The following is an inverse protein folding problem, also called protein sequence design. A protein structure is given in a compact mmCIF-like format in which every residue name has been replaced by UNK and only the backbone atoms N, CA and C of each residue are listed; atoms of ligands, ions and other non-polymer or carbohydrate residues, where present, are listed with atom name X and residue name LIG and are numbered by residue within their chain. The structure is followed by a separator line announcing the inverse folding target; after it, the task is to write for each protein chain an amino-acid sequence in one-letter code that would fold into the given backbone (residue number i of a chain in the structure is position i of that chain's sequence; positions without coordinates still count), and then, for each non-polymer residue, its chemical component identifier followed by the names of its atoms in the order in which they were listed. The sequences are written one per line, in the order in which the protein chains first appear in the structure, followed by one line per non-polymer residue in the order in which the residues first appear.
data_IF_509187324911
#
_entry.id   IF_509187324911
#
_cell.length_a   1.000
_cell.length_b   1.000
_cell.length_c   1.000
_cell.angle_alpha   90.00
_cell.angle_beta   90.00
_cell.angle_gamma   90.00
#
_symmetry.space_group_name_H-M   'P 1'
#
loop_
_entity.id
_entity.type
_entity.pdbx_description
1 polymer ?
#
# COMPACT_ATOMS: atom_id res chain seq x y z
N UNK A 1 -19.31 -33.06 29.35
CA UNK A 1 -19.04 -32.55 27.70
C UNK A 1 -20.29 -32.05 27.23
N UNK A 2 -21.63 -32.70 27.19
CA UNK A 2 -22.85 -31.74 26.72
C UNK A 2 -22.98 -30.28 27.34
N UNK A 3 -22.72 -29.48 28.53
CA UNK A 3 -22.26 -28.69 28.49
C UNK A 3 -21.67 -27.48 28.43
N UNK A 4 -20.25 -28.41 27.89
CA UNK A 4 -18.95 -27.66 27.42
C UNK A 4 -19.43 -27.47 25.49
N UNK A 5 -19.74 -28.13 25.22
CA UNK A 5 -20.70 -28.04 23.71
C UNK A 5 -21.59 -27.11 23.82
N UNK A 6 -22.65 -26.92 24.59
CA UNK A 6 -23.37 -26.14 24.36
C UNK A 6 -22.80 -24.44 24.52
N UNK A 7 -22.16 -24.25 26.05
CA UNK A 7 -20.81 -22.80 25.60
C UNK A 7 -20.21 -22.60 24.59
N UNK A 8 -19.73 -23.58 24.09
CA UNK A 8 -19.39 -23.27 22.53
C UNK A 8 -19.80 -23.11 21.95
N UNK A 9 -21.50 -23.54 21.61
CA UNK A 9 -22.45 -23.09 20.28
C UNK A 9 -22.72 -22.04 20.97
N UNK A 10 -22.84 -21.44 22.13
CA UNK A 10 -23.50 -20.10 22.10
C UNK A 10 -22.13 -18.77 21.97
N UNK A 11 -20.82 -19.26 22.10
CA UNK A 11 -20.05 -18.42 21.86
C UNK A 11 -19.61 -18.17 20.55
N UNK A 12 -19.95 -19.39 19.47
CA UNK A 12 -20.11 -19.38 18.43
C UNK A 12 -21.08 -18.59 17.48
N UNK A 13 -22.37 -18.29 18.21
CA UNK A 13 -23.44 -17.10 17.96
C UNK A 13 -23.05 -15.83 18.12
N UNK A 14 -21.41 -15.62 18.34
CA UNK A 14 -21.52 -14.11 18.12
C UNK A 14 -21.10 -13.65 16.82
N UNK A 15 -22.41 -13.43 16.32
CA UNK A 15 -22.61 -13.12 14.77
C UNK A 15 -21.44 -11.75 14.97
N UNK A 16 -20.60 -11.44 14.29
CA UNK A 16 -19.88 -10.59 13.47
C UNK A 16 -20.91 -9.69 13.25
N UNK A 17 -21.81 -8.97 13.33
CA UNK A 17 -22.67 -7.87 12.80
C UNK A 17 -22.21 -6.97 12.05
N UNK A 18 -21.82 -7.11 10.89
CA UNK A 18 -21.28 -6.49 10.16
C UNK A 18 -21.84 -4.66 9.98
N UNK A 19 -21.31 -3.82 10.52
CA UNK A 19 -22.73 -2.75 10.32
C UNK A 19 -22.03 -1.70 9.27
N UNK A 20 -23.00 -1.32 8.59
CA UNK A 20 -22.44 -0.18 7.86
C UNK A 20 -22.48 1.13 8.68
N UNK A 21 -22.08 1.90 8.20
CA UNK A 21 -21.94 3.02 8.76
C UNK A 21 -21.84 4.42 7.57
N UNK A 22 -22.97 5.53 7.66
CA UNK A 22 -22.58 6.67 7.08
C UNK A 22 -22.12 7.82 7.56
N UNK A 23 -21.66 8.52 7.18
CA UNK A 23 -20.99 9.61 8.29
C UNK A 23 -21.27 11.31 7.70
N UNK A 24 -21.76 12.56 8.13
CA UNK A 24 -21.44 13.94 7.67
C UNK A 24 -20.05 14.16 8.56
N UNK A 25 -19.34 15.02 8.38
CA UNK A 25 -18.71 15.65 9.38
C UNK A 25 -19.51 17.61 8.88
N UNK A 26 -20.00 17.78 9.97
CA UNK A 26 -20.01 19.51 10.30
C UNK A 26 -19.36 20.45 11.27
N UNK A 27 -18.92 21.09 10.09
CA UNK A 27 -18.42 22.63 10.46
C UNK A 27 -18.91 23.01 11.20
N UNK A 28 -18.59 23.79 11.74
CA UNK A 28 -19.70 24.66 13.08
C UNK A 28 -19.15 25.53 12.45
N UNK A 29 -19.32 26.41 11.10
CA UNK A 29 -18.82 28.04 10.84
C UNK A 29 -19.42 28.11 8.92
N UNK A 30 -19.84 29.37 8.58
CA UNK A 30 -20.31 29.31 7.53
C UNK A 30 -20.00 28.62 6.28
N UNK A 31 -21.08 27.38 6.62
CA UNK A 31 -21.60 26.80 4.91
C UNK A 31 -22.91 27.10 4.75
N UNK A 32 -22.85 27.21 2.92
CA UNK A 32 -24.42 27.27 2.71
C UNK A 32 -25.24 27.02 2.98
N UNK A 33 -25.92 27.06 4.31
CA UNK A 33 -27.43 26.25 5.09
C UNK A 33 -28.32 26.96 5.89
N UNK A 34 -29.33 27.45 4.80
CA UNK A 34 -30.19 28.41 4.93
C UNK A 34 -30.76 29.06 6.55
N UNK A 35 -30.38 29.71 6.99
CA UNK A 35 -30.91 30.54 8.00
C UNK A 35 -32.07 30.54 8.78
N UNK A 36 -32.96 29.65 9.81
CA UNK A 36 -34.24 29.47 9.48
C UNK A 36 -34.51 29.93 11.05
N UNK A 37 -35.53 30.65 11.43
CA UNK A 37 -36.39 30.57 12.93
C UNK A 37 -36.10 29.62 13.82
N UNK A 38 -35.88 30.05 15.12
CA UNK A 38 -34.85 28.74 15.57
C UNK A 38 -36.65 27.89 16.11
N UNK A 39 -38.09 28.84 15.80
CA UNK A 39 -38.79 27.92 16.47
C UNK A 39 -39.36 27.13 15.27
N UNK A 40 -39.18 27.54 14.18
CA UNK A 40 -39.54 26.53 13.13
C UNK A 40 -38.77 25.66 13.59
N UNK A 41 -37.53 25.63 13.70
CA UNK A 41 -36.46 24.10 13.42
C UNK A 41 -37.25 23.13 14.82
N UNK A 42 -37.50 23.76 15.82
CA UNK A 42 -38.58 22.88 16.68
C UNK A 42 -39.63 22.12 16.54
N UNK A 43 -40.62 23.06 15.31
CA UNK A 43 -42.12 22.19 15.10
C UNK A 43 -41.60 21.55 14.09
N UNK A 44 -40.39 21.25 13.24
CA UNK A 44 -39.84 20.47 11.93
C UNK A 44 -39.29 19.33 13.21
N UNK A 45 -38.90 19.25 13.98
CA UNK A 45 -37.87 18.21 14.53
C UNK A 45 -38.75 17.26 15.39
N UNK A 46 -38.28 15.73 15.40
CA UNK A 46 -38.55 14.90 16.21
C UNK A 46 -38.41 14.27 17.39
N UNK A 47 -36.96 14.35 17.51
CA UNK A 47 -35.81 14.02 18.66
C UNK A 47 -34.57 15.25 18.25
N UNK A 48 -34.26 14.72 19.40
CA UNK A 48 -33.16 16.13 19.60
C UNK A 48 -31.39 15.03 20.06
N UNK A 49 -31.03 15.52 18.93
CA UNK A 49 -28.81 14.96 19.60
C UNK A 49 -28.35 16.49 20.57
N UNK A 50 -27.85 16.02 20.88
CA UNK A 50 -27.01 16.95 22.27
C UNK A 50 -25.41 16.53 22.03
N UNK A 51 -24.41 17.34 22.19
CA UNK A 51 -23.09 17.36 22.16
C UNK A 51 -22.99 16.77 23.87
N UNK A 52 -22.04 15.91 24.38
CA UNK A 52 -20.58 15.83 23.68
C UNK A 52 -21.08 14.51 23.22
N UNK A 53 -21.82 13.41 23.94
CA UNK A 53 -22.13 12.41 23.01
C UNK A 53 -23.84 12.16 23.06
N UNK A 54 -24.87 11.51 22.18
CA UNK A 54 -25.81 11.14 22.13
C UNK A 54 -25.75 10.07 21.38
N UNK A 55 -26.76 8.90 21.85
CA UNK A 55 -27.21 8.15 20.97
C UNK A 55 -28.14 7.57 20.78
N UNK A 56 -29.46 8.09 19.37
CA UNK A 56 -30.47 7.68 19.38
C UNK A 56 -30.84 6.28 18.30
N UNK A 57 -31.57 5.17 18.79
CA UNK A 57 -32.40 4.08 18.20
C UNK A 57 -33.24 4.37 17.44
N UNK A 58 -33.59 4.53 16.59
CA UNK A 58 -34.46 4.81 15.40
C UNK A 58 -34.95 3.71 14.40
N UNK A 59 -36.37 3.78 14.04
CA UNK A 59 -36.57 3.13 12.57
C UNK A 59 -37.55 3.93 11.51
N UNK A 60 -37.06 3.54 10.08
CA UNK A 60 -37.72 4.72 8.91
C UNK A 60 -38.47 3.64 7.83
N UNK A 61 -39.15 4.04 7.42
CA UNK A 61 -39.67 3.23 6.37
C UNK A 61 -39.15 3.73 4.80
N UNK A 62 -38.46 2.89 4.00
CA UNK A 62 -37.40 3.28 3.02
C UNK A 62 -38.98 3.73 2.03
N UNK A 63 -38.15 4.72 1.10
CA UNK A 63 -39.01 5.58 0.00
C UNK A 63 -40.30 6.32 0.66
N UNK A 64 -40.94 6.28 1.77
CA UNK A 64 -42.01 7.03 2.11
C UNK A 64 -42.04 7.61 3.39
N UNK A 65 -41.29 7.65 4.20
CA UNK A 65 -40.88 8.64 5.36
C UNK A 65 -39.46 8.90 5.46
N UNK A 66 -39.94 10.34 6.10
CA UNK A 66 -37.86 10.89 6.52
C UNK A 66 -38.20 11.00 7.84
N UNK A 67 -37.25 11.37 7.95
CA UNK A 67 -37.34 11.78 10.16
C UNK A 67 -36.30 13.09 9.92
N UNK A 68 -36.54 13.40 10.95
CA UNK A 68 -35.76 15.41 11.13
C UNK A 68 -35.74 14.90 12.81
N UNK A 69 -34.00 15.63 12.65
CA UNK A 69 -33.68 15.40 14.23
C UNK A 69 -32.79 16.59 14.57
N UNK A 70 -33.38 17.19 15.73
CA UNK A 70 -32.42 18.55 15.79
C UNK A 70 -30.83 18.37 16.69
N UNK A 71 -29.95 19.11 16.24
CA UNK A 71 -28.60 18.99 16.85
C UNK A 71 -28.45 20.38 17.45
N UNK A 72 -28.33 20.75 19.40
CA UNK A 72 -28.39 21.11 19.99
C UNK A 72 -27.30 21.53 20.34
N UNK A 73 -27.73 23.25 21.02
CA UNK A 73 -25.61 23.58 21.48
C UNK A 73 -24.55 23.20 21.07
N UNK A 74 -24.48 23.40 19.85
CA UNK A 74 -23.07 22.83 19.02
C UNK A 74 -22.34 24.83 18.80
N UNK A 75 -20.82 24.64 19.16
CA UNK A 75 -20.03 25.67 19.75
C UNK A 75 -19.28 26.05 18.30
N UNK A 76 -19.66 27.31 18.41
CA UNK A 76 -19.04 28.02 16.96
C UNK A 76 -17.84 27.73 16.82
N UNK A 77 -17.24 27.30 15.42
CA UNK A 77 -16.17 26.85 15.17
C UNK A 77 -14.86 25.32 15.55
N UNK A 78 -16.44 24.69 16.55
CA UNK A 78 -16.40 23.06 16.89
C UNK A 78 -16.50 22.35 15.20
N UNK A 79 -16.14 21.17 15.03
CA UNK A 79 -16.35 20.15 13.98
C UNK A 79 -17.31 18.86 14.61
N UNK A 80 -18.20 18.55 14.22
CA UNK A 80 -19.21 17.30 14.79
C UNK A 80 -18.99 16.14 13.83
N UNK A 81 -18.77 14.86 13.93
CA UNK A 81 -19.26 14.05 13.12
C UNK A 81 -20.43 13.01 13.43
N UNK A 82 -21.50 13.28 12.37
CA UNK A 82 -22.60 12.96 12.70
C UNK A 82 -22.63 11.13 12.50
N UNK A 83 -22.89 10.00 12.70
CA UNK A 83 -22.61 8.53 12.74
C UNK A 83 -23.89 8.11 12.52
N UNK A 84 -24.23 7.41 11.28
CA UNK A 84 -25.62 6.57 10.92
C UNK A 84 -25.08 5.21 10.93
N UNK A 85 -25.27 4.04 11.49
CA UNK A 85 -25.05 2.85 11.97
C UNK A 85 -25.94 1.77 11.74
N UNK A 86 -26.03 1.11 10.90
CA UNK A 86 -27.31 0.42 10.26
C UNK A 86 -26.71 -1.51 10.01
N UNK A 87 -27.27 -2.19 10.21
CA UNK A 87 -26.92 -4.22 9.91
C UNK A 87 -26.59 -4.06 8.91
N UNK A 88 -25.27 -4.50 8.26
CA UNK A 88 -25.25 -4.79 6.83
C UNK A 88 -26.06 -5.51 5.93
N UNK A 89 -26.87 -6.12 6.66
CA UNK A 89 -28.29 -7.11 5.90
C UNK A 89 -29.26 -6.13 5.17
N UNK A 90 -29.17 -4.92 5.93
CA UNK A 90 -30.27 -4.04 5.80
C UNK A 90 -30.63 -3.69 4.22
N UNK A 91 -32.00 -3.55 3.31
CA UNK A 91 -31.59 -3.67 1.87
C UNK A 91 -32.25 -2.28 1.83
N UNK A 92 -31.68 -1.02 2.38
CA UNK A 92 -31.78 0.24 2.00
C UNK A 92 -30.23 0.82 2.33
N UNK A 93 -30.45 1.97 1.27
CA UNK A 93 -29.41 2.88 1.58
C UNK A 93 -30.06 4.28 2.49
N UNK A 94 -28.89 4.52 3.04
CA UNK A 94 -29.29 5.80 3.75
C UNK A 94 -29.28 7.13 3.71
N UNK A 95 -29.67 8.16 3.29
CA UNK A 95 -28.90 9.64 2.76
C UNK A 95 -28.95 10.57 4.12
N UNK A 96 -28.50 10.94 4.68
CA UNK A 96 -28.46 12.25 6.05
C UNK A 96 -28.15 13.92 4.99
N UNK A 97 -29.22 14.63 5.31
CA UNK A 97 -28.87 15.90 4.56
C UNK A 97 -29.30 16.87 5.95
N UNK A 98 -28.52 17.98 6.02
CA UNK A 98 -28.85 19.50 6.89
C UNK A 98 -29.43 20.15 5.68
N UNK A 99 -30.71 20.44 6.44
CA UNK A 99 -31.83 21.47 6.09
C UNK A 99 -31.44 23.15 6.33
N UNK A 100 -31.26 22.80 7.85
CA UNK A 100 -30.79 24.70 7.87
C UNK A 100 -30.19 24.57 9.38
N UNK A 101 -30.13 25.74 9.89
CA UNK A 101 -29.00 26.07 10.71
C UNK A 101 -30.04 27.33 11.62
N UNK A 102 -30.14 27.79 13.23
CA UNK A 102 -30.52 28.96 14.05
C UNK A 102 -29.32 29.39 14.93
N UNK A 103 -29.40 30.46 15.19
CA UNK A 103 -28.33 30.53 16.52
C UNK A 103 -29.32 31.17 17.73
N UNK A 104 -29.29 30.34 18.62
CA UNK A 104 -29.45 30.74 20.33
C UNK A 104 -29.57 31.81 20.76
N UNK A 105 -29.77 32.46 21.48
CA UNK A 105 -29.40 33.90 22.44
C UNK A 105 -27.94 33.90 23.07
N UNK A 106 -27.33 32.30 23.67
CA UNK A 106 -26.20 32.22 23.95
C UNK A 106 -24.73 32.23 23.09
N UNK A 107 -25.44 32.26 21.71
CA UNK A 107 -24.13 32.26 20.91
C UNK A 107 -24.01 31.18 20.49
N UNK A 108 -25.03 30.07 21.28
CA UNK A 108 -24.78 28.61 20.38
C UNK A 108 -25.50 28.36 18.86
N UNK A 109 -25.03 27.21 18.28
CA UNK A 109 -25.90 27.25 16.77
C UNK A 109 -26.74 25.45 17.32
N UNK A 110 -28.20 25.89 16.51
CA UNK A 110 -29.07 24.63 16.39
C UNK A 110 -28.99 24.19 15.01
N UNK A 111 -28.72 22.85 14.12
CA UNK A 111 -28.92 22.90 13.26
C UNK A 111 -30.19 21.36 13.05
N UNK A 112 -30.70 21.63 12.15
CA UNK A 112 -31.33 20.26 11.70
C UNK A 112 -30.93 19.11 10.64
N UNK A 113 -30.81 18.19 10.81
CA UNK A 113 -30.28 17.34 10.15
C UNK A 113 -32.00 16.26 9.28
N UNK A 114 -32.25 16.07 8.41
CA UNK A 114 -33.26 15.15 7.96
C UNK A 114 -32.16 13.92 7.73
N UNK A 115 -33.09 12.77 7.93
CA UNK A 115 -32.03 11.85 7.48
C UNK A 115 -33.82 10.44 6.35
N UNK A 116 -33.25 10.26 5.28
CA UNK A 116 -34.00 9.43 4.48
C UNK A 116 -33.45 8.09 3.91
N UNK A 117 -34.12 6.89 3.77
CA UNK A 117 -33.67 6.14 2.96
C UNK A 117 -34.29 5.64 1.90
N UNK A 118 -33.47 4.80 1.26
CA UNK A 118 -33.96 4.39 -0.58
C UNK A 118 -33.96 2.80 -0.37
N UNK A 119 -35.07 1.81 -0.82
CA UNK A 119 -34.63 0.63 -0.92
C UNK A 119 -33.90 0.63 -2.15
N UNK A 120 -32.70 -0.82 -2.05
CA UNK A 120 -32.00 -0.79 -3.04
C UNK A 120 -32.09 -1.90 -3.92
N UNK A 121 -33.26 -2.86 -3.97
CA UNK A 121 -33.50 -3.48 -4.89
C UNK A 121 -32.79 -4.75 -5.47
N UNK A 122 -32.00 -5.16 -4.31
CA UNK A 122 -31.19 -6.22 -4.41
C UNK A 122 -31.59 -7.85 -4.37
N UNK A 123 -33.17 -7.50 -3.83
CA UNK A 123 -33.95 -9.05 -3.30
C UNK A 123 -35.13 -9.32 -4.04
N UNK A 124 -34.79 -10.49 -4.17
CA UNK A 124 -36.49 -10.51 -5.17
C UNK A 124 -37.30 -11.21 -4.76
N UNK A 125 -37.92 -10.85 -3.16
CA UNK A 125 -38.87 -10.74 -2.60
C UNK A 125 -39.65 -9.59 -2.50
N UNK A 126 -41.01 -10.03 -2.88
CA UNK A 126 -42.02 -8.92 -2.99
C UNK A 126 -42.08 -8.07 -1.49
N UNK A 127 -42.64 -6.88 -1.66
CA UNK A 127 -42.87 -6.33 -0.94
C UNK A 127 -41.97 -5.50 0.20
N UNK A 128 -40.51 -6.31 0.13
CA UNK A 128 -39.83 -6.03 0.88
C UNK A 128 -39.19 -4.41 1.25
N UNK A 129 -39.74 -3.61 -0.01
CA UNK A 129 -39.64 -2.24 -0.05
C UNK A 129 -40.37 -1.55 1.31
N UNK A 130 -41.26 -1.59 1.68
CA UNK A 130 -42.38 -1.21 2.57
C UNK A 130 -41.67 -1.98 4.04
N UNK A 131 -40.93 -2.77 4.57
CA UNK A 131 -40.28 -3.17 5.54
C UNK A 131 -39.66 -1.82 6.38
N UNK A 132 -40.01 -1.84 7.58
CA UNK A 132 -39.46 -0.91 8.18
C UNK A 132 -37.95 -0.91 8.81
N UNK A 133 -37.15 -0.18 8.45
CA UNK A 133 -35.47 -0.60 8.88
C UNK A 133 -34.95 0.25 9.95
N UNK A 134 -34.17 -0.62 11.03
CA UNK A 134 -33.59 0.33 12.05
C UNK A 134 -32.45 0.45 12.34
N UNK A 135 -31.76 1.94 12.26
CA UNK A 135 -30.24 2.53 12.88
C UNK A 135 -30.15 3.31 14.27
N UNK A 136 -29.12 3.28 14.01
CA UNK A 136 -28.51 3.75 15.44
C UNK A 136 -27.74 4.91 15.13
N UNK A 137 -28.17 6.59 15.06
CA UNK A 137 -27.69 7.75 15.18
C UNK A 137 -27.00 8.50 16.35
N UNK A 138 -25.98 9.01 15.93
CA UNK A 138 -24.87 8.70 17.48
C UNK A 138 -24.09 10.26 16.88
N UNK A 139 -24.57 11.78 17.49
CA UNK A 139 -23.59 12.44 17.96
C UNK A 139 -22.85 12.50 18.51
N UNK A 140 -21.27 12.19 18.63
CA UNK A 140 -20.08 11.37 19.30
C UNK A 140 -19.72 12.89 19.93
N UNK A 141 -18.86 12.53 21.21
CA UNK A 141 -17.97 13.06 21.35
C UNK A 141 -17.32 14.48 20.58
N UNK A 142 -17.46 15.25 20.98
CA UNK A 142 -16.62 16.53 20.42
C UNK A 142 -15.24 16.31 20.69
N UNK A 143 -14.89 16.47 19.35
CA UNK A 143 -13.13 16.21 19.01
C UNK A 143 -12.28 16.26 20.94
N UNK A 144 -12.51 15.85 21.71
CA UNK A 144 -11.23 15.74 22.69
C UNK A 144 -10.14 14.88 22.25
N UNK A 145 -10.45 13.92 20.88
CA UNK A 145 -10.01 13.38 20.32
C UNK A 145 -8.38 13.60 19.88
N UNK A 146 -8.22 15.53 20.11
CA UNK A 146 -6.67 16.36 20.05
C UNK A 146 -5.82 16.54 21.70
N UNK A 147 -6.56 16.59 22.37
CA UNK A 147 -6.59 16.83 23.83
C UNK A 147 -6.56 15.48 24.38
N UNK A 148 -7.47 14.76 24.70
CA UNK A 148 -6.90 13.09 24.92
C UNK A 148 -6.02 12.70 23.83
N UNK A 149 -6.11 12.45 22.75
CA UNK A 149 -4.34 12.44 22.39
C UNK A 149 -3.21 12.73 22.77
N UNK A 150 -3.15 14.21 23.26
CA UNK A 150 -1.65 14.76 24.54
C UNK A 150 -2.04 13.97 25.23
N UNK A 151 -3.03 13.95 26.53
CA UNK A 151 -3.70 13.16 27.68
C UNK A 151 -3.48 11.66 27.53
N UNK A 152 -3.97 10.99 26.78
CA UNK A 152 -3.52 9.96 26.78
C UNK A 152 -2.40 9.79 26.03
N UNK A 153 -1.52 10.56 25.07
CA UNK A 153 -0.33 9.95 24.93
C UNK A 153 0.70 10.45 26.19
N UNK A 154 0.14 11.39 27.34
CA UNK A 154 0.89 11.58 28.08
C UNK A 154 1.04 10.28 29.34
N UNK A 155 -0.54 10.13 29.70
CA UNK A 155 -0.98 8.88 30.09
C UNK A 155 -0.38 7.44 29.17
N UNK A 156 -0.46 7.63 27.92
CA UNK A 156 0.21 6.25 27.50
C UNK A 156 1.66 6.71 27.75
N UNK A 157 2.61 7.90 27.27
CA UNK A 157 3.83 7.76 28.07
C UNK A 157 4.04 7.56 29.26
N UNK A 158 3.44 7.72 30.40
CA UNK A 158 3.46 7.56 31.88
C UNK A 158 3.15 6.35 31.75
N UNK A 159 2.82 5.47 31.42
CA UNK A 159 2.07 3.85 30.95
C UNK A 159 3.22 3.21 30.09
N UNK A 160 3.94 3.70 29.43
CA UNK A 160 5.24 3.45 28.30
C UNK A 160 6.51 3.66 29.61
N UNK A 161 6.79 4.65 30.47
CA UNK A 161 7.29 5.00 31.53
C UNK A 161 7.66 3.32 32.44
N UNK A 162 6.43 2.51 32.25
CA UNK A 162 5.90 1.64 33.26
C UNK A 162 6.50 0.61 32.06
N UNK A 163 6.63 0.03 30.89
CA UNK A 163 6.97 -0.78 29.79
C UNK A 163 8.39 -0.21 29.55
N UNK A 164 9.31 -1.24 30.07
CA UNK A 164 10.33 -1.59 29.85
C UNK A 164 10.42 -2.62 28.56
N UNK A 165 10.99 -1.39 27.71
CA UNK A 165 10.96 -1.80 26.12
C UNK A 165 11.62 -3.27 26.34
N UNK A 166 10.87 -4.09 25.60
CA UNK A 166 10.85 -5.81 25.59
C UNK A 166 11.95 -6.17 24.89
N UNK A 167 13.05 -6.83 25.44
CA UNK A 167 14.22 -7.36 24.10
C UNK A 167 13.88 -8.18 22.96
N UNK A 168 12.65 -8.80 22.69
CA UNK A 168 11.87 -9.14 21.72
C UNK A 168 11.11 -8.19 20.71
N UNK A 169 11.19 -6.99 21.59
CA UNK A 169 10.60 -6.11 20.15
C UNK A 169 11.49 -4.90 20.08
N UNK A 170 12.78 -5.35 20.25
CA UNK A 170 14.27 -4.74 19.84
C UNK A 170 14.19 -4.19 18.14
N UNK A 171 14.58 -3.14 18.23
CA UNK A 171 14.58 -2.45 16.62
C UNK A 171 16.30 -2.52 16.39
N UNK A 172 16.85 -2.89 15.38
CA UNK A 172 18.21 -2.21 15.26
C UNK A 172 18.04 -1.26 13.84
N UNK A 173 19.78 -0.32 14.07
CA UNK A 173 19.58 0.60 12.80
C UNK A 173 19.37 -0.12 11.40
N UNK A 174 19.46 0.34 10.71
CA UNK A 174 19.26 0.27 9.08
C UNK A 174 21.19 0.02 9.24
N UNK A 175 21.13 -0.75 7.99
CA UNK A 175 22.51 -1.30 7.04
C UNK A 175 23.25 -0.07 5.81
N UNK A 176 22.39 0.79 5.71
CA UNK A 176 22.97 1.45 4.67
C UNK A 176 23.74 1.10 3.50
N UNK A 177 23.64 -0.02 3.28
CA UNK A 177 24.64 -0.72 2.36
C UNK A 177 25.28 0.06 0.74
N UNK A 178 26.76 0.53 1.43
CA UNK A 178 26.92 1.56 -0.05
C UNK A 178 27.77 0.48 -1.13
N UNK A 179 27.88 1.32 -2.53
CA UNK A 179 28.61 0.54 -3.47
C UNK A 179 30.22 0.48 -2.81
N UNK A 180 30.94 -0.51 -2.80
CA UNK A 180 32.43 -0.44 -2.55
C UNK A 180 32.98 -2.11 -2.22
N UNK A 181 34.21 -2.13 -1.76
CA UNK A 181 34.88 -3.00 -0.98
C UNK A 181 33.88 -4.11 -0.34
N UNK A 182 33.99 -5.43 -0.42
CA UNK A 182 33.27 -6.04 0.47
C UNK A 182 33.35 -6.29 1.81
N UNK A 183 32.45 -5.63 2.62
CA UNK A 183 32.59 -5.31 4.00
C UNK A 183 31.13 -5.97 4.22
N UNK A 184 31.15 -6.93 5.45
CA UNK A 184 29.95 -7.34 6.03
C UNK A 184 30.04 -8.14 7.01
N UNK A 185 29.41 -7.52 8.33
CA UNK A 185 29.07 -7.97 9.62
C UNK A 185 28.16 -8.88 10.08
N UNK A 186 28.20 -10.02 11.10
CA UNK A 186 27.79 -10.89 11.81
C UNK A 186 26.87 -9.75 12.82
N UNK A 187 25.71 -9.95 12.62
CA UNK A 187 25.16 -9.99 13.93
C UNK A 187 23.88 -10.78 14.51
N UNK A 188 24.24 -11.01 15.53
CA UNK A 188 23.56 -11.97 16.68
C UNK A 188 21.47 -11.49 16.41
N UNK A 189 21.30 -12.60 16.32
CA UNK A 189 19.74 -12.60 16.92
C UNK A 189 19.53 -13.36 17.78
N UNK A 190 18.01 -13.18 18.07
CA UNK A 190 17.11 -14.21 19.50
C UNK A 190 17.07 -15.69 18.38
N UNK A 191 17.61 -16.77 19.22
CA UNK A 191 17.75 -17.81 19.12
C UNK A 191 18.88 -18.31 18.87
N UNK A 192 19.90 -17.89 18.65
CA UNK A 192 21.08 -17.54 18.59
C UNK A 192 22.10 -18.17 16.91
N UNK A 193 20.82 -17.91 15.85
CA UNK A 193 21.10 -17.12 14.76
C UNK A 193 22.01 -16.25 14.31
N UNK A 194 22.34 -15.83 13.13
CA UNK A 194 23.20 -14.62 13.18
C UNK A 194 22.68 -14.18 11.38
N UNK A 195 21.94 -12.89 11.19
CA UNK A 195 22.02 -12.32 10.08
C UNK A 195 23.26 -11.24 9.74
N UNK A 196 23.72 -11.59 8.77
CA UNK A 196 24.74 -10.54 7.67
C UNK A 196 24.37 -9.32 7.10
N UNK A 197 24.80 -8.49 8.10
CA UNK A 197 24.83 -6.92 7.73
C UNK A 197 25.98 -6.41 6.77
N UNK A 198 25.83 -6.60 5.33
CA UNK A 198 26.69 -6.20 4.27
C UNK A 198 26.42 -4.42 5.02
N UNK A 199 27.50 -4.08 4.91
CA UNK A 199 28.12 -2.09 4.93
C UNK A 199 28.14 -1.59 3.46
N UNK A 200 29.43 -2.60 2.50
CA UNK A 200 29.42 -2.27 0.94
C UNK A 200 29.64 -3.58 0.76
N UNK A 201 29.52 -3.24 -0.95
CA UNK A 201 29.21 -4.67 -1.44
C UNK A 201 29.65 -4.14 -3.39
N UNK A 202 30.28 -4.50 -3.56
CA UNK A 202 30.97 -4.15 -5.32
C UNK A 202 30.08 -4.81 -6.05
N UNK A 203 29.55 -6.52 -5.53
CA UNK A 203 29.34 -7.69 -6.37
C UNK A 203 28.22 -7.97 -6.21
N UNK A 204 27.45 -9.15 -7.31
CA UNK A 204 26.23 -9.14 -6.69
C UNK A 204 26.21 -10.34 -7.63
N UNK A 205 25.07 -11.29 -7.39
CA UNK A 205 24.48 -12.74 -7.94
C UNK A 205 23.50 -12.41 -8.86
N UNK A 206 23.26 -12.21 -10.64
CA UNK A 206 21.99 -11.22 -11.21
C UNK A 206 21.81 -12.43 -12.30
N UNK A 207 20.60 -12.65 -12.23
CA UNK A 207 19.87 -13.72 -13.31
C UNK A 207 19.21 -12.84 -14.75
N UNK A 208 19.36 -13.54 -15.84
CA UNK A 208 18.80 -13.25 -17.03
C UNK A 208 17.70 -14.43 -16.70
N UNK A 209 16.42 -13.79 -16.57
CA UNK A 209 15.16 -14.28 -16.71
C UNK A 209 14.95 -15.46 -17.94
N UNK A 210 14.80 -15.01 -18.89
CA UNK A 210 14.76 -15.17 -20.46
C UNK A 210 15.65 -16.48 -20.31
N UNK A 211 16.96 -16.55 -20.53
CA UNK A 211 17.60 -17.39 -20.81
C UNK A 211 17.70 -18.66 -19.33
N UNK A 212 17.51 -17.93 -18.40
CA UNK A 212 17.57 -19.14 -17.22
C UNK A 212 18.70 -19.37 -16.39
N UNK A 213 19.90 -18.26 -16.91
CA UNK A 213 21.01 -18.35 -16.28
C UNK A 213 21.23 -17.21 -14.95
N UNK A 214 22.25 -17.04 -14.28
CA UNK A 214 23.08 -16.56 -13.55
C UNK A 214 24.25 -16.39 -13.82
N UNK A 215 24.78 -14.95 -13.11
CA UNK A 215 25.89 -14.93 -13.35
C UNK A 215 26.47 -13.66 -12.08
N UNK A 216 27.67 -14.17 -11.31
CA UNK A 216 28.32 -12.90 -10.29
C UNK A 216 28.81 -11.89 -11.42
N UNK A 217 28.63 -10.17 -11.11
CA UNK A 217 28.65 -9.14 -12.07
C UNK A 217 28.77 -8.22 -10.85
N UNK A 218 29.57 -7.24 -11.60
CA UNK A 218 29.99 -5.76 -10.60
C UNK A 218 28.48 -4.84 -10.85
N UNK A 219 28.52 -4.69 -9.88
CA UNK A 219 27.26 -3.57 -9.91
C UNK A 219 28.09 -1.98 -9.96
N UNK A 220 27.28 -1.40 -11.03
CA UNK A 220 28.22 0.58 -11.30
C UNK A 220 27.62 0.90 -10.38
N UNK A 221 26.44 1.38 -10.94
CA UNK A 221 25.88 2.42 -9.73
C UNK A 221 24.30 2.30 -9.56
N UNK A 222 23.36 3.12 -8.76
CA UNK A 222 21.82 3.02 -8.44
C UNK A 222 21.33 4.17 -9.53
N UNK A 223 20.62 3.50 -10.33
CA UNK A 223 19.69 5.04 -11.11
C UNK A 223 18.51 5.23 -10.77
N UNK A 224 17.36 4.47 -10.24
CA UNK A 224 16.32 4.71 -9.74
C UNK A 224 16.33 3.75 -8.91
N UNK A 225 15.03 3.98 -7.83
CA UNK A 225 14.37 3.63 -6.45
C UNK A 225 13.24 4.39 -6.45
N UNK A 226 11.87 3.53 -5.96
CA UNK A 226 11.02 3.90 -5.95
C UNK A 226 10.66 4.74 -4.85
N UNK A 227 11.24 4.23 -3.75
CA UNK A 227 11.05 4.54 -2.26
C UNK A 227 11.21 5.97 -1.45
N UNK A 228 12.70 6.24 -2.43
CA UNK A 228 13.61 7.57 -1.85
C UNK A 228 14.17 7.33 -3.05
N UNK A 229 14.79 9.21 -3.26
CA UNK A 229 15.60 9.11 -4.78
C UNK A 229 16.94 9.78 -3.34
N UNK A 230 16.93 10.04 -2.55
CA UNK A 230 18.32 10.24 -1.67
C UNK A 230 19.16 8.89 -1.90
N UNK A 231 18.50 7.36 -1.94
CA UNK A 231 19.30 5.99 -2.14
C UNK A 231 19.68 6.21 -3.25
N UNK A 232 19.26 6.75 -4.41
CA UNK A 232 19.97 6.98 -5.90
C UNK A 232 21.11 7.99 -5.32
N UNK A 233 21.17 9.06 -4.70
CA UNK A 233 21.84 9.98 -4.96
C UNK A 233 23.57 9.45 -3.77
N UNK A 234 22.90 8.85 -3.26
CA UNK A 234 23.72 8.32 -2.07
C UNK A 234 24.57 6.73 -2.31
N UNK A 235 23.98 6.13 -3.54
CA UNK A 235 24.19 4.82 -4.18
C UNK A 235 24.09 3.69 -2.97
N UNK A 236 23.18 3.84 -2.38
CA UNK A 236 22.32 3.44 -1.49
C UNK A 236 21.81 2.00 -2.27
N UNK A 237 22.37 0.30 -1.88
CA UNK A 237 21.84 -0.83 -2.04
C UNK A 237 20.59 -1.34 -1.34
N UNK A 238 19.28 -1.45 -1.57
CA UNK A 238 17.92 -1.64 -1.12
C UNK A 238 17.62 -2.91 -2.10
N UNK A 239 17.20 -3.65 -1.43
CA UNK A 239 15.62 -4.35 -2.28
C UNK A 239 14.21 -3.70 -3.20
N UNK A 240 14.49 -3.26 -4.58
CA UNK A 240 13.26 -3.39 -5.94
C UNK A 240 14.11 -2.00 -5.97
N UNK A 241 15.56 -1.25 -5.41
CA UNK A 241 16.43 -0.40 -6.49
C UNK A 241 17.27 -0.82 -7.41
N UNK A 242 16.39 -0.12 -8.47
CA UNK A 242 17.15 -0.31 -10.16
C UNK A 242 18.75 0.40 -10.37
N UNK A 243 19.45 -0.93 -10.60
CA UNK A 243 20.77 -0.65 -10.59
C UNK A 243 21.65 -0.64 -12.18
N UNK A 244 22.54 -0.40 -12.53
CA UNK A 244 23.39 -0.92 -13.42
C UNK A 244 24.22 -2.06 -13.52
N UNK A 245 24.65 -2.71 -14.33
CA UNK A 245 25.64 -4.05 -14.08
C UNK A 245 26.77 -3.87 -14.82
N UNK A 246 27.63 -4.17 -14.79
CA UNK A 246 28.38 -4.99 -15.62
C UNK A 246 27.52 -6.35 -17.05
N UNK A 247 27.82 -5.77 -17.90
CA UNK A 247 27.39 -6.83 -18.66
C UNK A 247 28.32 -7.94 -19.05
N UNK A 248 29.96 -7.64 -18.92
CA UNK A 248 30.68 -8.60 -19.71
C UNK A 248 30.62 -10.31 -19.29
N UNK A 249 29.78 -10.60 -18.00
CA UNK A 249 29.67 -11.80 -17.62
C UNK A 249 28.37 -13.01 -18.26
N UNK A 250 27.45 -11.88 -18.69
CA UNK A 250 26.64 -12.21 -19.57
C UNK A 250 26.87 -12.56 -21.24
N UNK A 251 27.60 -11.71 -21.77
CA UNK A 251 27.79 -11.20 -22.80
C UNK A 251 28.72 -12.11 -23.64
N UNK A 252 30.04 -12.89 -22.63
CA UNK A 252 30.95 -14.38 -22.93
C UNK A 252 29.89 -15.01 -22.72
N UNK A 253 28.63 -15.58 -22.07
CA UNK A 253 27.98 -16.59 -21.56
C UNK A 253 27.35 -16.73 -23.04
N UNK A 254 26.55 -16.02 -23.69
CA UNK A 254 26.00 -15.67 -24.81
C UNK A 254 26.25 -16.07 -26.29
N UNK A 255 27.70 -15.47 -26.25
CA UNK A 255 28.70 -15.78 -27.06
C UNK A 255 28.86 -17.13 -27.12
N UNK A 256 29.67 -17.73 -25.92
CA UNK A 256 29.71 -19.50 -26.21
C UNK A 256 28.69 -20.17 -26.25
N UNK A 257 27.42 -19.92 -25.94
CA UNK A 257 26.11 -20.35 -25.81
C UNK A 257 25.43 -20.68 -27.29
N UNK A 258 25.66 -19.72 -27.53
CA UNK A 258 24.83 -19.42 -29.43
C UNK A 258 25.47 -19.20 -30.18
N UNK A 259 27.08 -19.01 -30.18
CA UNK A 259 28.27 -18.33 -31.27
C UNK A 259 27.45 -17.05 -32.33
N UNK A 260 26.83 -16.48 -31.22
CA UNK A 260 26.43 -15.07 -32.07
C UNK A 260 26.51 -13.72 -31.11
N UNK A 261 27.59 -13.30 -31.58
CA UNK A 261 27.74 -11.42 -30.70
C UNK A 261 26.86 -10.63 -30.69
N UNK A 262 26.92 -10.37 -29.38
CA UNK A 262 25.92 -9.13 -28.71
C UNK A 262 26.34 -7.74 -29.47
N UNK A 263 25.40 -6.96 -29.34
CA UNK A 263 25.92 -5.80 -29.62
C UNK A 263 26.68 -4.94 -30.64
N UNK A 264 27.37 -3.97 -30.60
CA UNK A 264 28.43 -3.36 -31.60
C UNK A 264 28.73 -3.91 -32.23
N UNK A 265 29.27 -5.21 -31.61
CA UNK A 265 29.88 -6.33 -31.99
C UNK A 265 29.44 -7.20 -33.01
N UNK A 266 28.41 -7.35 -33.58
CA UNK A 266 27.47 -7.81 -34.68
C UNK A 266 27.95 -7.51 -36.37
N UNK A 267 28.96 -6.29 -36.24
CA UNK A 267 29.06 -5.95 -37.53
C UNK A 267 30.43 -5.62 -37.77
N UNK A 268 31.88 -5.84 -37.13
CA UNK A 268 32.58 -5.58 -36.81
C UNK A 268 33.77 -6.97 -36.54
N UNK A 269 35.09 -6.74 -36.71
CA UNK A 269 36.17 -8.04 -36.84
C UNK A 269 35.84 -8.76 -35.41
N UNK A 270 35.15 -8.49 -34.62
CA UNK A 270 34.47 -9.99 -33.54
C UNK A 270 33.76 -10.67 -33.28
N UNK A 271 32.59 -10.05 -34.06
CA UNK A 271 31.87 -11.20 -34.96
C UNK A 271 32.15 -12.52 -35.73
N UNK A 272 33.18 -11.82 -36.91
CA UNK A 272 33.64 -12.80 -37.52
C UNK A 272 34.75 -13.54 -36.59
N UNK A 273 34.57 -13.30 -35.75
CA UNK A 273 36.14 -14.12 -34.56
C UNK A 273 35.29 -15.12 -34.01
N UNK A 274 34.32 -14.76 -33.78
CA UNK A 274 32.76 -15.55 -32.46
C UNK A 274 32.49 -16.65 -33.77
N UNK A 275 32.31 -16.01 -34.94
CA UNK A 275 31.41 -17.28 -35.78
C UNK A 275 32.85 -18.38 -36.56
N UNK A 276 34.00 -17.94 -36.71
CA UNK A 276 35.02 -18.65 -37.41
C UNK A 276 35.27 -19.40 -36.09
N UNK A 277 35.14 -18.97 -34.76
CA UNK A 277 35.13 -19.66 -32.92
C UNK A 277 34.38 -20.95 -32.97
N UNK A 278 33.38 -20.93 -33.91
CA UNK A 278 32.32 -22.30 -34.06
C UNK A 278 32.76 -23.00 -34.88
N UNK A 279 32.90 -22.49 -36.29
CA UNK A 279 33.26 -23.22 -37.30
C UNK A 279 34.41 -24.75 -36.97
N UNK A 280 35.42 -24.04 -36.30
CA UNK A 280 36.75 -25.00 -35.62
C UNK A 280 36.52 -25.74 -34.61
N UNK A 281 35.24 -25.42 -33.90
CA UNK A 281 34.73 -26.24 -33.11
C UNK A 281 34.08 -28.05 -33.00
N UNK A 282 34.36 -29.23 -32.21
CA UNK A 282 33.73 -30.42 -32.54
C UNK A 282 32.31 -30.14 -32.97
N UNK A 283 32.09 -31.11 -34.07
CA UNK A 283 31.16 -31.49 -34.81
C UNK A 283 29.48 -31.75 -33.68
N UNK A 284 29.68 -32.16 -32.56
CA UNK A 284 28.88 -31.83 -31.49
C UNK A 284 28.65 -30.59 -31.05
N UNK A 285 29.51 -29.88 -30.63
CA UNK A 285 29.40 -28.65 -30.18
C UNK A 285 28.27 -27.60 -31.10
N UNK A 286 28.46 -27.77 -32.98
CA UNK A 286 27.75 -27.61 -33.87
C UNK A 286 26.32 -27.74 -33.86
N UNK A 287 26.18 -28.93 -34.08
CA UNK A 287 25.24 -29.89 -33.65
C UNK A 287 24.04 -29.00 -32.68
N UNK A 288 25.06 -28.69 -31.12
CA UNK A 288 23.90 -27.79 -30.34
C UNK A 288 24.00 -27.00 -30.61
N UNK A 289 24.94 -25.80 -31.24
CA UNK A 289 24.90 -24.70 -31.33
C UNK A 289 23.78 -24.27 -32.35
N UNK A 290 23.57 -25.43 -33.40
CA UNK A 290 22.74 -25.42 -34.51
C UNK A 290 21.20 -25.46 -34.25
N UNK A 291 20.93 -26.32 -33.00
CA UNK A 291 19.57 -26.99 -32.46
C UNK A 291 19.35 -25.49 -31.68
N UNK A 292 19.71 -24.59 -31.02
CA UNK A 292 19.72 -23.27 -30.51
C UNK A 292 19.61 -22.15 -30.99
N UNK A 293 19.48 -22.10 -32.70
CA UNK A 293 19.78 -20.77 -32.92
C UNK A 293 18.34 -20.41 -32.47
N UNK A 294 17.35 -21.26 -33.55
CA UNK A 294 15.85 -20.32 -33.12
C UNK A 294 15.86 -19.88 -32.02
N UNK A 295 15.96 -19.91 -30.98
CA UNK A 295 15.88 -19.52 -29.19
C UNK A 295 17.08 -18.21 -29.35
N UNK A 296 17.85 -17.94 -29.93
CA UNK A 296 19.00 -17.12 -30.06
C UNK A 296 17.91 -15.36 -30.10
N UNK A 297 17.09 -15.31 -30.73
CA UNK A 297 16.65 -13.86 -30.29
C UNK A 297 16.63 -13.43 -28.89
N UNK A 298 17.08 -12.14 -29.13
CA UNK A 298 17.07 -10.98 -27.87
C UNK A 298 16.29 -9.84 -28.42
N UNK A 299 15.63 -9.11 -27.01
CA UNK A 299 15.23 -7.95 -27.45
C UNK A 299 15.92 -6.94 -28.18
N UNK A 300 15.32 -5.61 -28.40
CA UNK A 300 16.03 -5.04 -29.31
C UNK A 300 16.59 -3.61 -28.14
N UNK A 301 16.13 -3.62 -27.17
CA UNK A 301 15.52 -3.10 -26.23
C UNK A 301 17.07 -3.70 -25.06
N UNK A 302 17.03 -4.80 -25.17
CA UNK A 302 18.56 -5.16 -24.14
C UNK A 302 19.72 -5.10 -25.00
N UNK A 303 19.52 -5.77 -26.36
CA UNK A 303 20.50 -5.58 -27.31
C UNK A 303 21.49 -3.89 -27.20
N UNK A 304 20.91 -3.57 -27.12
CA UNK A 304 21.09 -1.51 -26.75
C UNK A 304 22.11 -1.66 -25.54
N UNK A 305 21.22 -2.11 -24.55
CA UNK A 305 22.36 -2.11 -23.70
C UNK A 305 23.59 -3.28 -23.36
N UNK A 306 23.33 -3.99 -24.19
CA UNK A 306 24.91 -5.08 -24.68
C UNK A 306 25.52 -4.14 -24.97
N UNK A 307 25.02 -3.13 -26.26
CA UNK A 307 26.16 -1.75 -26.97
C UNK A 307 26.52 -1.10 -25.46
N UNK A 308 26.20 -0.36 -24.88
CA UNK A 308 26.35 0.55 -23.90
C UNK A 308 27.48 -0.22 -22.89
N UNK A 309 27.47 -1.80 -23.04
CA UNK A 309 28.30 -2.90 -21.83
C UNK A 309 27.52 -2.42 -20.24
N UNK A 310 26.50 -2.22 -20.25
CA UNK A 310 25.67 -1.76 -18.81
C UNK A 310 24.16 -2.16 -18.71
N UNK A 311 23.89 -3.24 -17.85
CA UNK A 311 22.74 -3.51 -18.26
C UNK A 311 21.93 -3.16 -16.82
N UNK A 312 20.61 -3.03 -17.33
CA UNK A 312 19.84 -2.58 -16.11
C UNK A 312 19.21 -3.90 -15.34
N UNK A 313 19.18 -3.58 -13.96
CA UNK A 313 18.92 -5.30 -13.16
C UNK A 313 18.02 -4.62 -11.71
N UNK A 314 17.17 -5.23 -11.39
CA UNK A 314 16.86 -5.08 -10.17
C UNK A 314 17.21 -6.08 -8.84
N UNK A 315 17.38 -5.22 -7.31
CA UNK A 315 17.77 -5.53 -6.25
C UNK A 315 16.74 -6.50 -6.19
N UNK A 316 17.12 -8.14 -6.13
CA UNK A 316 15.78 -8.68 -5.06
C UNK A 316 15.91 -9.09 -3.57
N UNK A 317 17.01 -9.48 -3.76
CA UNK A 317 17.57 -9.53 -2.28
C UNK A 317 17.07 -8.33 -1.07
N UNK A 318 18.07 -8.28 0.14
CA UNK A 318 17.94 -7.22 1.23
C UNK A 318 18.89 -7.69 1.99
N UNK A 319 20.03 -6.25 0.83
CA UNK A 319 21.83 -6.81 1.60
C UNK A 319 22.28 -6.57 2.75
N UNK A 320 21.22 -5.48 4.00
CA UNK A 320 21.32 -5.64 5.57
C UNK A 320 20.56 -6.71 6.04
N UNK A 321 20.43 -7.81 5.12
CA UNK A 321 19.90 -9.29 6.17
C UNK A 321 20.29 -10.03 6.04
N UNK A 322 20.50 -10.46 5.05
CA UNK A 322 21.27 -11.55 4.13
C UNK A 322 22.89 -11.63 3.89
N UNK A 323 23.48 -10.22 3.56
CA UNK A 323 24.58 -9.69 3.65
C UNK A 323 24.62 -10.17 1.89
N UNK A 324 24.04 -10.12 0.89
CA UNK A 324 23.91 -9.98 -0.64
C UNK A 324 23.37 -9.07 -1.52
N UNK A 325 23.57 -8.63 -2.33
CA UNK A 325 23.06 -8.11 -3.54
C UNK A 325 22.61 -8.43 -4.43
N UNK A 326 21.46 -9.64 -4.47
CA UNK A 326 21.12 -10.16 -5.82
C UNK A 326 19.76 -9.92 -6.34
N UNK A 327 19.65 -10.28 -7.60
CA UNK A 327 18.68 -9.47 -8.49
C UNK A 327 18.67 -10.34 -10.08
N UNK A 328 17.59 -9.56 -10.62
CA UNK A 328 17.29 -10.07 -11.92
C UNK A 328 17.67 -8.71 -12.85
N UNK A 329 18.05 -9.38 -14.14
CA UNK A 329 18.11 -8.61 -15.33
C UNK A 329 16.69 -7.84 -15.89
N UNK A 330 16.14 -6.51 -16.30
CA UNK A 330 15.28 -6.14 -16.14
C UNK A 330 14.74 -6.43 -17.94
N UNK A 331 14.08 -6.84 -18.64
CA UNK A 331 13.46 -7.54 -20.14
C UNK A 331 11.67 -6.63 -20.19
N UNK A 332 11.88 -7.01 -21.28
CA UNK A 332 10.25 -6.46 -21.74
C UNK A 332 9.54 -5.48 -21.38
N UNK A 333 8.31 -5.52 -20.81
CA UNK A 333 7.45 -4.54 -20.64
C UNK A 333 7.87 -4.10 -18.75
N UNK A 334 8.74 -4.22 -18.22
CA UNK A 334 9.03 -3.65 -16.94
C UNK A 334 10.28 -3.03 -17.05
N UNK A 335 11.53 -3.50 -18.49
CA UNK A 335 12.12 -2.76 -18.48
C UNK A 335 12.02 -1.11 -19.48
N UNK A 336 10.90 -1.33 -20.29
CA UNK A 336 10.22 -0.32 -20.88
C UNK A 336 9.33 0.64 -19.81
N UNK A 337 8.89 0.50 -18.61
CA UNK A 337 8.56 1.21 -17.34
C UNK A 337 9.36 1.50 -17.06
N UNK A 338 10.65 1.20 -16.38
CA UNK A 338 11.68 2.04 -15.67
C UNK A 338 12.20 2.67 -16.48
N UNK A 339 12.48 2.72 -18.09
CA UNK A 339 13.23 3.15 -18.99
C UNK A 339 12.47 4.76 -19.11
N UNK A 340 11.55 4.76 -19.41
CA UNK A 340 10.51 5.76 -19.21
C UNK A 340 10.86 6.65 -18.27
N UNK A 341 10.07 6.12 -17.03
CA UNK A 341 11.18 6.73 -15.67
C UNK A 341 12.15 7.16 -15.28
N UNK A 342 13.46 6.54 -16.16
CA UNK A 342 14.43 7.21 -16.03
C UNK A 342 14.39 8.79 -16.63
N UNK A 343 14.05 8.19 -18.24
CA UNK A 343 14.09 9.43 -19.13
C UNK A 343 13.42 10.40 -18.90
N UNK A 344 12.03 10.39 -17.79
CA UNK A 344 11.66 11.52 -17.48
C UNK A 344 11.99 12.43 -16.32
N UNK A 345 12.78 11.93 -15.57
CA UNK A 345 13.51 12.54 -14.25
C UNK A 345 14.85 12.88 -14.77
N UNK A 346 15.10 12.51 -15.94
CA UNK A 346 16.71 13.48 -16.79
C UNK A 346 16.27 14.60 -17.40
#
# INVERSE_FOLDING_TARGET
MKLLVNLLLCILIAQFVLANTEKIILRVKNEDVPDMACSELQDMSTKILLPSFTELRDSIMPNTQQKNYRLDNLEEGSTYEIRLSYPAITPADFYMRILGNCKNEHGLRTYLLNISAKATGVSAAKNIEKEVVTYNLVLPALDVLNTERRENMQLILKQFELNTIFRFELGRQSANTKLGSKRIHLVRVRGGSYKRRALRLENGNFSWGSEGISRKTRILTVVYNASNNELVRTNTLVKGAVIQIDATPFRQWYESHYAIALGKKKAGAHAEEVEKSAESKSKAVQKKLAARAAAAAVDPLLDDQFNAGRLYAVIASRPGQSGRCDGYILEGKELEFYLRKIKSRK
#
